data_IF_468504001236
#
_entry.id   IF_468504001236
#
_cell.length_a   1.000
_cell.length_b   1.000
_cell.length_c   1.000
_cell.angle_alpha   90.00
_cell.angle_beta   90.00
_cell.angle_gamma   90.00
#
_symmetry.space_group_name_H-M   'P 1'
#
loop_
_entity.id
_entity.type
_entity.pdbx_description
1 polymer ?
#
# COMPACT_ATOMS: atom_id res chain seq x y z
N UNK A 1 4.87 5.45 -25.87
CA UNK A 1 3.55 5.76 -25.97
C UNK A 1 3.65 6.65 -24.92
N UNK A 2 2.20 7.06 -25.20
CA UNK A 2 1.33 7.93 -24.14
C UNK A 2 1.45 6.97 -22.77
N UNK A 3 1.91 7.02 -21.68
CA UNK A 3 1.49 6.64 -19.92
C UNK A 3 -0.18 6.38 -20.37
N UNK A 4 -0.37 5.03 -19.64
CA UNK A 4 -1.56 4.29 -19.88
C UNK A 4 -2.56 4.88 -18.34
N UNK A 5 -1.64 5.45 -17.63
CA UNK A 5 -2.18 5.53 -16.08
C UNK A 5 -3.04 6.93 -16.28
N UNK A 6 -3.84 7.28 -15.30
CA UNK A 6 -4.44 8.55 -15.52
C UNK A 6 -4.15 9.38 -14.69
N UNK A 7 -3.89 11.04 -14.81
CA UNK A 7 -3.48 11.58 -13.85
C UNK A 7 -4.65 12.16 -12.52
N UNK A 8 -4.46 11.61 -11.83
CA UNK A 8 -5.74 11.81 -10.24
C UNK A 8 -5.52 12.76 -9.84
N UNK A 9 -6.65 13.37 -9.10
CA UNK A 9 -6.99 14.99 -8.66
C UNK A 9 -5.91 14.39 -7.08
N UNK A 10 -5.27 15.40 -6.97
CA UNK A 10 -5.50 15.94 -5.52
C UNK A 10 -6.02 16.75 -4.60
N UNK A 11 -6.96 16.29 -3.69
CA UNK A 11 -7.64 17.17 -3.11
C UNK A 11 -7.55 17.55 -2.08
N UNK A 12 -8.19 19.10 -1.31
CA UNK A 12 -7.94 19.16 -0.06
C UNK A 12 -9.18 18.57 0.58
N UNK A 13 -9.10 18.01 1.97
CA UNK A 13 -9.63 17.19 2.62
C UNK A 13 -10.17 18.27 3.73
N UNK A 14 -11.28 19.36 3.59
CA UNK A 14 -11.63 19.67 4.17
C UNK A 14 -12.33 19.27 5.75
N UNK A 15 -12.47 18.26 6.10
CA UNK A 15 -12.73 17.53 7.54
C UNK A 15 -11.39 17.17 8.00
N UNK A 16 -10.50 16.51 7.14
CA UNK A 16 -9.17 16.30 7.75
C UNK A 16 -8.18 17.37 8.08
N UNK A 17 -8.23 18.53 7.31
CA UNK A 17 -7.77 19.82 7.61
C UNK A 17 -8.57 20.62 9.12
N UNK A 18 -9.45 20.51 9.04
CA UNK A 18 -10.19 21.34 10.34
C UNK A 18 -9.93 20.05 11.61
N UNK A 19 -9.37 18.65 11.19
CA UNK A 19 -9.39 18.34 13.16
C UNK A 19 -7.42 18.30 12.81
N UNK A 20 -6.54 18.08 12.07
CA UNK A 20 -5.36 18.20 12.39
C UNK A 20 -4.84 19.94 12.30
N UNK A 21 -5.97 20.85 12.22
CA UNK A 21 -5.28 21.99 12.29
C UNK A 21 -4.03 22.48 11.10
N UNK A 22 -3.87 22.13 9.97
CA UNK A 22 -3.33 22.15 8.89
C UNK A 22 -4.04 21.49 7.45
N UNK A 23 -3.25 21.93 6.58
CA UNK A 23 -3.97 21.54 5.33
C UNK A 23 -3.64 20.40 4.99
N UNK A 24 -4.72 19.31 4.81
CA UNK A 24 -4.77 17.92 3.97
C UNK A 24 -5.06 18.03 2.69
N UNK A 25 -4.10 17.12 2.30
CA UNK A 25 -4.48 16.58 0.54
C UNK A 25 -4.28 15.45 0.87
N UNK A 26 -5.53 14.67 -0.03
CA UNK A 26 -5.62 13.27 -0.45
C UNK A 26 -5.15 12.78 -1.55
N UNK A 27 -4.32 12.16 -2.95
CA UNK A 27 -3.75 11.71 -3.79
C UNK A 27 -4.87 10.48 -3.84
N UNK A 28 -6.48 10.80 -4.95
CA UNK A 28 -6.86 9.63 -5.23
C UNK A 28 -6.64 8.61 -6.52
N UNK A 29 -5.70 7.53 -5.90
CA UNK A 29 -5.16 6.97 -6.79
C UNK A 29 -6.45 5.44 -6.94
N UNK A 30 -7.29 5.70 -6.46
CA UNK A 30 -8.79 4.43 -6.14
C UNK A 30 -9.04 5.02 -7.69
N UNK A 31 -8.97 6.07 -8.31
CA UNK A 31 -9.50 6.72 -9.51
C UNK A 31 -8.41 6.61 -10.93
N UNK A 32 -7.97 4.98 -10.81
CA UNK A 32 -7.03 4.87 -11.84
C UNK A 32 -7.72 3.77 -12.75
N UNK A 33 -7.50 3.46 -14.06
CA UNK A 33 -8.62 2.37 -14.22
C UNK A 33 -8.65 1.04 -13.80
N UNK A 34 -7.77 0.48 -13.01
CA UNK A 34 -7.68 -0.59 -12.17
C UNK A 34 -8.53 -0.61 -10.66
N UNK A 35 -8.50 1.10 -10.44
CA UNK A 35 -9.35 1.26 -8.87
C UNK A 35 -8.27 1.38 -8.02
N UNK A 36 -6.88 1.43 -8.72
CA UNK A 36 -5.83 1.43 -7.46
C UNK A 36 -4.40 2.03 -8.26
N UNK A 37 -3.34 2.70 -7.06
CA UNK A 37 -2.19 2.87 -7.62
C UNK A 37 -1.15 1.74 -8.27
N UNK A 38 -1.76 0.85 -8.24
CA UNK A 38 -1.00 -0.16 -9.00
C UNK A 38 -0.46 -0.59 -10.46
N UNK A 39 -1.85 0.14 -11.19
CA UNK A 39 -1.74 0.44 -12.27
C UNK A 39 -0.70 1.35 -12.68
N UNK A 40 -0.24 2.75 -11.90
CA UNK A 40 0.73 3.29 -12.51
C UNK A 40 2.32 2.17 -13.11
N UNK A 41 2.44 1.33 -11.68
CA UNK A 41 3.59 0.72 -12.43
C UNK A 41 3.74 -0.25 -12.93
N UNK A 42 2.93 -1.07 -13.22
CA UNK A 42 2.13 -2.00 -13.97
C UNK A 42 2.31 -1.62 -15.47
N UNK A 43 1.30 -0.73 -15.69
CA UNK A 43 1.10 -0.34 -16.96
C UNK A 43 2.16 0.22 -17.39
N UNK A 44 3.54 0.77 -16.87
CA UNK A 44 4.46 1.30 -17.34
C UNK A 44 5.31 -0.08 -17.56
N UNK A 45 5.85 -1.54 -16.85
CA UNK A 45 6.02 -2.57 -16.94
C UNK A 45 5.53 -3.32 -17.91
N UNK A 46 4.67 -3.44 -18.31
CA UNK A 46 4.00 -3.92 -19.15
C UNK A 46 3.79 -3.00 -20.92
N UNK A 47 4.29 -1.82 -20.68
CA UNK A 47 4.75 -1.05 -22.00
C UNK A 47 6.21 -0.93 -22.36
N UNK A 48 6.90 -1.07 -20.91
CA UNK A 48 8.46 -1.66 -21.52
C UNK A 48 8.25 -2.75 -22.06
N UNK A 49 7.72 -3.92 -21.39
CA UNK A 49 7.37 -5.17 -21.91
C UNK A 49 7.16 -5.52 -23.86
N UNK A 50 6.52 -4.64 -23.76
CA UNK A 50 5.24 -4.71 -24.69
C UNK A 50 6.95 -4.15 -25.97
N UNK A 51 7.23 -2.61 -25.58
CA UNK A 51 7.78 -2.78 -26.88
C UNK A 51 9.71 -3.10 -26.53
N UNK A 52 9.70 -4.10 -26.06
CA UNK A 52 10.76 -4.84 -26.27
C UNK A 52 10.69 -6.02 -26.94
N UNK A 53 9.65 -7.06 -26.76
CA UNK A 53 8.84 -8.07 -27.29
C UNK A 53 8.05 -8.10 -28.58
N UNK A 54 7.45 -6.83 -28.36
CA UNK A 54 6.39 -6.79 -29.38
C UNK A 54 4.97 -7.20 -29.26
N UNK A 55 3.98 -7.37 -30.53
CA UNK A 55 2.70 -7.89 -29.69
C UNK A 55 1.95 -9.21 -29.21
N UNK A 56 3.48 -9.99 -29.44
CA UNK A 56 3.77 -11.52 -29.51
C UNK A 56 4.18 -11.80 -28.09
N UNK A 57 3.95 -10.93 -26.91
CA UNK A 57 4.37 -10.98 -25.20
C UNK A 57 3.01 -11.57 -25.38
N UNK A 58 3.36 -12.34 -23.94
CA UNK A 58 2.51 -12.91 -22.77
C UNK A 58 2.86 -12.82 -21.63
N UNK A 59 2.22 -11.75 -21.09
CA UNK A 59 2.42 -11.56 -19.74
C UNK A 59 2.07 -12.29 -18.91
N UNK A 60 2.74 -12.94 -17.53
CA UNK A 60 2.14 -13.85 -16.34
C UNK A 60 2.62 -12.86 -15.17
N UNK A 61 0.99 -13.33 -14.52
CA UNK A 61 1.20 -13.09 -12.95
C UNK A 61 0.78 -13.94 -12.20
N UNK A 62 1.43 -13.46 -10.75
CA UNK A 62 0.55 -14.73 -9.88
C UNK A 62 0.01 -13.54 -8.93
N UNK A 63 -1.44 -13.07 -8.83
CA UNK A 63 -1.83 -12.35 -8.06
C UNK A 63 -3.45 -12.15 -7.89
N UNK A 64 -4.23 -12.58 -7.11
CA UNK A 64 -5.58 -12.33 -6.54
C UNK A 64 -5.94 -10.85 -6.20
N UNK A 65 -5.18 -9.96 -6.10
CA UNK A 65 -5.78 -8.86 -5.85
C UNK A 65 -5.35 -7.75 -6.85
N UNK A 66 -4.97 -6.51 -6.44
CA UNK A 66 -4.68 -4.98 -7.02
C UNK A 66 -4.35 -5.56 -8.03
N UNK A 67 -2.66 -5.80 -7.95
CA UNK A 67 -1.63 -6.18 -9.18
C UNK A 67 -2.27 -6.96 -10.07
N UNK A 68 -2.76 -8.44 -9.92
CA UNK A 68 -3.26 -8.89 -10.95
C UNK A 68 -4.49 -8.18 -11.65
N UNK A 69 -5.02 -7.33 -11.02
CA UNK A 69 -6.10 -6.86 -11.73
C UNK A 69 -5.81 -5.26 -12.63
N UNK A 70 -4.51 -5.17 -12.45
CA UNK A 70 -4.03 -4.20 -12.73
C UNK A 70 -2.80 -4.43 -13.99
N UNK A 71 -2.17 -5.68 -14.19
CA UNK A 71 -1.87 -6.40 -15.16
C UNK A 71 -3.01 -6.63 -15.95
N UNK A 72 -3.86 -7.21 -15.72
CA UNK A 72 -5.17 -7.08 -16.56
C UNK A 72 -5.43 -6.46 -17.93
N UNK A 73 -5.85 -4.74 -16.80
CA UNK A 73 -6.29 -3.85 -17.17
C UNK A 73 -5.37 -3.24 -18.36
N UNK A 74 -4.15 -3.42 -17.81
CA UNK A 74 -2.87 -2.85 -18.83
C UNK A 74 -2.98 -3.13 -19.81
N UNK A 75 -2.95 -4.73 -19.78
CA UNK A 75 -2.32 -6.03 -21.23
C UNK A 75 -3.76 -5.79 -22.07
N UNK A 76 -5.12 -5.60 -21.00
CA UNK A 76 -6.06 -5.16 -22.33
C UNK A 76 -6.18 -3.89 -23.44
N UNK A 77 -5.96 -3.16 -22.65
CA UNK A 77 -5.37 -1.60 -23.25
C UNK A 77 -4.37 -1.68 -24.22
N UNK A 78 -3.56 -2.63 -24.18
CA UNK A 78 -2.33 -2.93 -25.29
C UNK A 78 -2.59 -3.59 -26.49
N UNK A 79 -4.12 -4.22 -26.14
CA UNK A 79 -4.49 -5.77 -26.83
C UNK A 79 -3.55 -7.17 -26.31
N UNK A 80 -2.76 -6.79 -25.03
CA UNK A 80 -2.22 -8.14 -24.84
C UNK A 80 -2.43 -9.32 -24.28
N UNK A 81 -1.98 -10.84 -24.17
CA UNK A 81 -2.37 -11.75 -23.46
C UNK A 81 -2.00 -11.65 -22.57
N UNK A 82 -2.93 -11.63 -21.38
CA UNK A 82 -2.47 -11.72 -19.73
C UNK A 82 -2.89 -12.88 -19.05
N UNK A 83 -2.30 -14.04 -18.36
CA UNK A 83 -2.34 -15.19 -17.69
C UNK A 83 -2.21 -14.31 -16.20
N UNK A 84 -3.26 -14.76 -15.40
CA UNK A 84 -3.39 -14.33 -14.05
C UNK A 84 -2.98 -15.74 -12.96
N UNK A 85 -2.52 -15.87 -12.46
CA UNK A 85 -2.39 -17.29 -11.42
C UNK A 85 -3.03 -16.72 -10.23
N UNK A 86 -3.96 -17.31 -9.97
CA UNK A 86 -4.54 -17.23 -8.25
C UNK A 86 -4.88 -18.20 -7.65
N UNK A 87 -4.54 -18.74 -6.58
CA UNK A 87 -5.05 -20.07 -5.16
C UNK A 87 -6.26 -20.40 -5.16
N UNK A 88 -6.48 -21.53 -4.72
CA UNK A 88 -7.70 -21.72 -4.21
C UNK A 88 -8.48 -21.00 -3.52
N UNK A 89 -10.16 -21.56 -3.46
CA UNK A 89 -10.50 -20.45 -2.16
C UNK A 89 -10.70 -19.21 -2.09
N UNK A 90 -10.52 -18.53 -3.33
CA UNK A 90 -10.99 -17.32 -3.54
C UNK A 90 -12.43 -17.52 -3.25
N UNK A 91 -12.97 -15.78 -3.44
CA UNK A 91 -14.58 -16.09 -3.95
C UNK A 91 -14.36 -15.74 -5.04
N UNK A 92 -15.58 -16.28 -5.71
CA UNK A 92 -15.62 -16.60 -7.20
C UNK A 92 -15.55 -15.09 -8.02
N UNK A 93 -16.16 -13.68 -7.24
CA UNK A 93 -16.17 -12.85 -7.69
C UNK A 93 -14.42 -12.45 -8.41
N UNK A 94 -13.53 -12.51 -7.31
CA UNK A 94 -12.39 -12.50 -7.47
C UNK A 94 -11.87 -12.79 -9.00
N UNK A 95 -12.34 -13.94 -9.55
CA UNK A 95 -11.91 -14.92 -10.90
C UNK A 95 -12.84 -13.79 -11.86
N UNK A 96 -14.42 -13.83 -11.79
CA UNK A 96 -14.93 -13.19 -12.68
C UNK A 96 -14.28 -11.46 -13.02
N UNK A 97 -13.76 -10.75 -12.05
CA UNK A 97 -13.58 -9.66 -12.04
C UNK A 97 -12.17 -9.56 -13.06
N UNK A 98 -11.22 -10.61 -12.94
CA UNK A 98 -10.37 -11.26 -13.99
C UNK A 98 -10.77 -11.21 -15.36
N UNK A 99 -11.45 -11.96 -15.08
CA UNK A 99 -12.29 -12.08 -16.65
C UNK A 99 -13.39 -11.38 -17.38
N UNK A 100 -13.26 -10.70 -16.42
CA UNK A 100 -14.08 -9.30 -16.78
C UNK A 100 -13.21 -8.16 -17.97
N UNK A 101 -11.89 -8.14 -17.46
CA UNK A 101 -11.14 -7.77 -17.95
C UNK A 101 -9.67 -8.51 -19.19
N UNK A 102 -10.59 -9.13 -19.24
CA UNK A 102 -9.67 -10.58 -20.62
C UNK A 102 -8.87 -10.81 -19.90
N UNK A 103 -8.89 -11.20 -18.94
CA UNK A 103 -7.71 -11.69 -18.16
C UNK A 103 -7.57 -13.39 -18.09
N UNK A 104 -6.39 -13.98 -19.13
CA UNK A 104 -6.85 -15.71 -18.76
C UNK A 104 -6.62 -15.69 -17.16
N UNK A 105 -7.37 -16.50 -16.79
CA UNK A 105 -7.28 -16.87 -15.19
C UNK A 105 -7.01 -18.45 -14.64
N UNK A 106 -5.61 -18.96 -14.17
CA UNK A 106 -5.24 -19.95 -13.78
C UNK A 106 -5.35 -20.05 -12.41
N UNK A 107 -6.42 -20.79 -11.80
CA UNK A 107 -6.30 -21.63 -10.16
C UNK A 107 -4.79 -22.45 -10.16
N UNK A 108 -4.38 -22.05 -9.46
CA UNK A 108 -2.90 -22.99 -9.20
C UNK A 108 -2.66 -23.24 -7.91
N UNK A 109 -2.62 -24.55 -7.10
CA UNK A 109 -2.27 -24.52 -5.41
C UNK A 109 -3.41 -24.00 -4.66
N UNK A 110 -3.27 -24.22 -3.41
CA UNK A 110 -3.89 -23.77 -1.78
C UNK A 110 -3.62 -22.45 -1.60
N UNK A 111 -2.52 -21.53 -2.05
CA UNK A 111 -2.13 -20.61 -1.35
C UNK A 111 -1.06 -19.89 -2.50
N UNK A 112 -0.60 -18.51 -2.03
CA UNK A 112 -0.08 -17.67 -2.99
C UNK A 112 1.32 -18.02 -3.67
N UNK A 113 2.14 -18.80 -2.98
CA UNK A 113 3.43 -19.37 -3.05
C UNK A 113 3.49 -20.53 -4.15
N UNK A 114 2.20 -21.11 -4.19
CA UNK A 114 1.73 -22.25 -5.11
C UNK A 114 1.52 -21.39 -5.89
N UNK A 115 0.59 -20.61 -6.44
CA UNK A 115 0.66 -19.98 -7.27
C UNK A 115 1.27 -18.91 -7.84
N UNK A 116 2.31 -18.38 -7.64
CA UNK A 116 3.57 -17.86 -8.19
C UNK A 116 4.91 -18.80 -8.63
N UNK A 117 4.77 -20.04 -7.90
CA UNK A 117 5.04 -21.52 -8.65
C UNK A 117 4.96 -21.69 -9.84
N UNK A 118 3.40 -22.11 -10.09
CA UNK A 118 2.72 -22.70 -11.46
C UNK A 118 2.89 -21.14 -12.24
N UNK A 119 2.91 -19.91 -12.00
CA UNK A 119 3.30 -18.80 -12.82
C UNK A 119 4.92 -18.95 -13.52
N UNK A 120 5.35 -19.22 -12.45
CA UNK A 120 7.26 -18.97 -12.64
C UNK A 120 7.34 -20.20 -13.95
N UNK A 121 6.62 -21.24 -13.57
CA UNK A 121 6.79 -22.42 -14.42
C UNK A 121 6.27 -22.27 -15.71
N UNK A 122 5.34 -21.32 -15.84
CA UNK A 122 4.46 -21.03 -16.91
C UNK A 122 5.84 -20.46 -18.07
N UNK A 123 6.42 -19.49 -17.13
CA UNK A 123 6.83 -18.49 -17.88
C UNK A 123 8.53 -19.20 -18.68
N UNK A 124 8.50 -19.97 -17.73
CA UNK A 124 10.04 -21.16 -18.14
C UNK A 124 9.64 -21.76 -19.58
N UNK A 125 8.58 -21.95 -19.57
CA UNK A 125 7.80 -23.40 -20.55
C UNK A 125 7.85 -22.46 -21.93
N UNK A 126 7.17 -21.15 -21.85
CA UNK A 126 6.69 -20.46 -22.91
C UNK A 126 7.76 -19.21 -23.12
N UNK A 127 8.54 -19.74 -24.57
CA UNK A 127 9.43 -18.54 -24.66
C UNK A 127 8.71 -16.96 -25.19
N UNK A 128 8.92 -16.52 -25.14
CA UNK A 128 8.39 -15.19 -24.96
C UNK A 128 7.35 -14.46 -24.05
N UNK A 129 7.48 -15.16 -22.87
CA UNK A 129 6.04 -15.30 -21.78
C UNK A 129 7.40 -14.34 -20.75
N UNK A 130 6.26 -13.24 -20.15
CA UNK A 130 7.57 -12.50 -19.18
C UNK A 130 6.25 -12.33 -17.58
N UNK A 131 7.47 -12.60 -16.80
CA UNK A 131 6.47 -12.38 -15.20
C UNK A 131 6.55 -10.88 -15.14
N UNK A 132 5.62 -10.61 -14.97
CA UNK A 132 4.94 -9.01 -14.53
C UNK A 132 4.97 -9.33 -12.83
N UNK A 133 5.88 -7.94 -12.16
CA UNK A 133 6.39 -7.64 -10.82
C UNK A 133 5.20 -7.29 -10.09
N UNK A 134 4.61 -8.27 -8.68
CA UNK A 134 3.13 -7.34 -8.23
C UNK A 134 3.97 -6.19 -7.23
N UNK A 135 5.52 -6.04 -7.32
CA UNK A 135 5.47 -4.81 -6.13
C UNK A 135 7.17 -4.37 -6.66
N UNK A 136 8.12 -5.80 -6.70
CA UNK A 136 9.61 -5.62 -6.61
C UNK A 136 10.22 -5.54 -7.63
N UNK A 137 10.67 -4.47 -8.62
CA UNK A 137 10.92 -3.73 -9.80
C UNK A 137 11.11 -2.10 -9.64
N UNK A 138 12.55 -2.05 -10.49
CA UNK A 138 12.57 -0.45 -10.58
C UNK A 138 11.76 0.01 -11.35
N UNK A 139 11.74 -0.42 -12.40
CA UNK A 139 10.18 0.07 -13.44
C UNK A 139 8.77 0.29 -12.45
N UNK A 140 8.33 -0.55 -11.97
CA UNK A 140 7.36 -0.40 -11.03
C UNK A 140 7.16 0.96 -10.49
N UNK A 141 8.36 1.04 -9.25
CA UNK A 141 9.02 1.80 -8.50
C UNK A 141 8.58 3.33 -9.52
N UNK A 142 9.35 3.57 -10.18
CA UNK A 142 9.14 4.85 -11.32
C UNK A 142 8.14 4.87 -11.78
N UNK A 143 6.98 4.00 -12.09
CA UNK A 143 5.43 4.37 -12.68
C UNK A 143 5.00 4.95 -11.78
N UNK A 144 5.09 4.32 -9.81
CA UNK A 144 4.31 5.20 -9.14
C UNK A 144 4.54 6.19 -8.73
N UNK A 145 6.26 6.54 -8.90
CA UNK A 145 6.70 7.97 -8.16
C UNK A 145 6.11 8.88 -9.01
N UNK A 146 5.43 8.61 -10.65
CA UNK A 146 4.96 9.33 -11.32
C UNK A 146 3.44 10.38 -10.55
N UNK A 147 2.96 9.69 -9.47
CA UNK A 147 2.53 10.48 -8.25
C UNK A 147 2.47 11.66 -7.57
N UNK A 148 4.37 11.51 -6.96
CA UNK A 148 4.49 12.70 -6.58
C UNK A 148 5.25 13.58 -7.48
N UNK A 149 5.21 13.25 -8.90
CA UNK A 149 5.51 14.34 -9.97
C UNK A 149 4.59 15.01 -10.30
N UNK A 150 2.98 14.70 -10.14
CA UNK A 150 1.67 15.32 -9.95
C UNK A 150 1.45 15.83 -8.66
N UNK A 151 1.81 15.34 -7.73
CA UNK A 151 1.63 16.33 -6.65
C UNK A 151 2.61 17.60 -6.57
N UNK A 152 3.48 17.19 -6.77
CA UNK A 152 4.51 18.34 -6.94
C UNK A 152 4.46 19.69 -7.85
N UNK A 153 3.44 18.95 -8.75
CA UNK A 153 3.26 20.27 -9.85
C UNK A 153 1.86 20.81 -9.43
N UNK A 154 1.23 20.69 -8.44
CA UNK A 154 -0.55 20.99 -7.75
C UNK A 154 0.14 21.78 -6.32
N UNK A 155 1.29 21.39 -5.28
CA UNK A 155 1.58 22.11 -4.22
C UNK A 155 2.79 22.91 -4.44
N UNK A 156 2.10 24.59 -3.67
CA UNK A 156 3.21 25.60 -3.70
C UNK A 156 4.40 25.49 -3.39
N UNK A 157 4.75 24.22 -2.67
CA UNK A 157 5.77 23.82 -1.31
C UNK A 157 5.69 22.76 -1.51
N UNK A 158 6.70 21.64 -1.08
CA UNK A 158 6.92 20.55 -0.36
C UNK A 158 6.14 19.97 0.78
N UNK A 159 5.37 19.14 0.82
CA UNK A 159 4.51 19.01 2.14
C UNK A 159 5.37 18.75 3.42
N UNK A 160 4.83 18.97 4.87
CA UNK A 160 5.87 18.34 5.72
C UNK A 160 5.76 17.19 5.76
N UNK A 161 5.06 15.84 5.37
CA UNK A 161 5.04 14.56 5.37
C UNK A 161 4.03 14.28 4.55
N UNK A 162 4.49 12.93 3.48
CA UNK A 162 3.63 12.13 2.94
C UNK A 162 3.25 10.60 3.43
N UNK A 163 1.85 10.36 3.74
CA UNK A 163 1.92 9.19 4.22
C UNK A 163 1.63 8.45 3.04
N UNK A 164 2.00 7.11 3.11
CA UNK A 164 1.41 5.62 2.59
C UNK A 164 1.45 4.49 3.06
N UNK A 165 0.17 3.46 3.09
CA UNK A 165 0.70 1.95 3.37
C UNK A 165 1.24 1.02 2.61
N UNK A 166 1.97 0.17 3.06
CA UNK A 166 2.93 -0.21 2.40
C UNK A 166 2.49 -2.14 3.44
N UNK A 167 2.80 -2.88 1.82
CA UNK A 167 2.92 -4.26 2.20
C UNK A 167 4.71 -4.91 1.45
N UNK A 168 4.73 -4.96 0.12
CA UNK A 168 5.62 -5.77 -0.13
C UNK A 168 6.81 -4.48 -0.67
N UNK A 169 6.42 -3.13 -0.12
CA UNK A 169 7.07 -2.15 -0.32
C UNK A 169 6.80 -1.34 -1.81
N UNK A 170 6.15 -1.67 -2.77
CA UNK A 170 5.98 -0.87 -3.94
C UNK A 170 5.72 0.49 -4.09
N UNK A 171 4.35 0.36 -3.21
CA UNK A 171 3.98 2.02 -3.60
C UNK A 171 5.09 3.08 -2.59
N UNK A 172 5.72 2.33 -1.45
CA UNK A 172 6.68 3.10 -1.02
C UNK A 172 8.03 3.74 -2.22
N UNK A 173 8.73 1.97 -2.44
CA UNK A 173 9.75 2.92 -3.06
C UNK A 173 9.02 3.54 -4.28
N UNK A 174 7.99 3.66 -4.97
CA UNK A 174 7.22 4.60 -6.05
C UNK A 174 7.42 5.98 -5.25
N UNK A 175 7.35 6.28 -3.89
CA UNK A 175 7.06 7.42 -3.26
C UNK A 175 8.25 7.99 -2.93
N UNK A 176 9.40 7.16 -2.41
CA UNK A 176 10.91 7.49 -2.21
C UNK A 176 11.25 7.93 -3.74
N UNK A 177 11.26 7.22 -4.64
CA UNK A 177 11.85 7.51 -6.13
C UNK A 177 11.08 8.96 -6.54
N UNK A 178 9.65 9.35 -6.72
CA UNK A 178 9.35 10.40 -7.07
C UNK A 178 9.57 11.75 -6.18
N UNK A 179 9.81 11.45 -4.41
CA UNK A 179 10.56 12.40 -4.38
C UNK A 179 11.89 12.94 -4.48
N UNK A 180 12.82 12.06 -4.90
CA UNK A 180 13.99 11.76 -5.06
C UNK A 180 13.94 12.80 -6.86
N UNK A 181 13.18 12.13 -7.85
CA UNK A 181 12.94 12.77 -8.62
C UNK A 181 12.23 14.42 -8.50
N UNK A 182 11.83 14.87 -7.79
CA UNK A 182 10.73 16.12 -7.92
C UNK A 182 11.98 17.15 -6.74
N UNK A 183 13.44 16.45 -6.04
CA UNK A 183 13.99 17.18 -5.39
C UNK A 183 13.24 17.53 -3.82
N UNK A 184 12.56 16.56 -3.38
CA UNK A 184 11.77 16.34 -2.34
C UNK A 184 12.15 15.38 -1.37
N UNK A 185 13.60 14.74 -1.50
CA UNK A 185 14.23 13.62 -0.84
C UNK A 185 14.53 14.12 0.84
N UNK A 186 14.12 15.63 1.25
CA UNK A 186 13.84 15.95 2.39
C UNK A 186 12.80 16.11 2.97
N UNK A 187 11.87 15.40 2.61
CA UNK A 187 10.45 15.07 2.79
C UNK A 187 10.34 14.11 3.83
N UNK A 188 9.71 13.84 4.91
CA UNK A 188 9.47 13.10 5.53
C UNK A 188 8.42 12.16 4.79
N UNK A 189 8.66 11.01 4.80
CA UNK A 189 7.61 9.45 4.74
C UNK A 189 7.14 9.01 5.46
N UNK A 190 5.85 8.51 5.77
CA UNK A 190 5.48 7.86 6.97
C UNK A 190 4.58 6.66 6.24
N UNK A 191 5.52 5.82 6.75
CA UNK A 191 5.13 3.94 6.29
C UNK A 191 4.69 3.58 7.15
N UNK A 192 2.91 3.05 6.98
CA UNK A 192 2.12 2.33 7.43
C UNK A 192 1.37 1.05 7.22
N UNK A 193 1.68 0.10 8.46
CA UNK A 193 0.89 -1.04 7.93
C UNK A 193 0.31 -1.20 9.19
N UNK A 194 -0.21 -2.99 9.01
CA UNK A 194 -1.00 -3.46 10.16
C UNK A 194 -0.29 -3.94 11.15
N UNK A 195 -0.36 -4.29 12.15
CA UNK A 195 0.46 -5.22 13.24
C UNK A 195 0.75 -6.73 12.88
N UNK A 196 -0.27 -7.56 12.15
CA UNK A 196 -0.31 -8.35 11.67
C UNK A 196 0.28 -8.44 10.21
N UNK A 197 0.91 -7.66 9.68
CA UNK A 197 1.31 -7.80 8.26
C UNK A 197 2.25 -6.40 8.16
N UNK A 198 3.20 -6.44 9.33
CA UNK A 198 4.47 -5.18 9.36
C UNK A 198 5.36 -5.63 9.31
N UNK A 199 6.14 -6.25 7.89
CA UNK A 199 7.20 -7.41 7.51
C UNK A 199 8.48 -5.75 7.34
N UNK A 200 7.72 -4.84 6.55
CA UNK A 200 8.84 -3.47 6.13
C UNK A 200 9.48 -2.75 7.54
N UNK A 201 7.86 -2.68 8.73
CA UNK A 201 8.52 -2.12 9.74
C UNK A 201 9.89 -2.76 10.76
N UNK A 202 9.16 -4.42 10.63
CA UNK A 202 10.41 -5.24 11.58
C UNK A 202 11.55 -5.17 10.51
N UNK A 203 11.76 -5.09 9.29
CA UNK A 203 12.91 -4.69 8.34
C UNK A 203 13.55 -3.65 8.50
N UNK A 204 13.35 -2.48 8.77
CA UNK A 204 13.59 -1.34 8.48
C UNK A 204 13.89 -1.53 10.24
N UNK A 205 13.13 -1.82 11.26
CA UNK A 205 14.28 -1.28 12.53
C UNK A 205 15.21 -2.57 12.79
N UNK A 206 15.13 -3.58 12.43
CA UNK A 206 16.55 -4.88 12.38
C UNK A 206 17.72 -4.09 11.61
N UNK A 207 17.18 -3.47 10.44
CA UNK A 207 18.17 -3.06 9.36
C UNK A 207 18.75 -1.46 10.25
N UNK A 208 18.05 -0.80 11.35
CA UNK A 208 18.91 0.51 11.45
C UNK A 208 19.39 0.38 12.80
N UNK A 209 20.95 0.86 13.00
CA UNK A 209 21.65 0.63 13.98
C UNK A 209 20.59 0.99 15.44
N UNK A 210 20.67 0.20 15.95
CA UNK A 210 20.50 0.73 17.46
C UNK A 210 21.26 0.33 18.98
N UNK A 211 20.88 0.73 19.90
CA UNK A 211 21.43 1.13 21.57
C UNK A 211 20.15 0.90 22.62
N UNK A 212 19.91 -0.44 22.77
CA UNK A 212 19.95 -1.88 22.67
C UNK A 212 19.65 -2.02 21.40
N UNK A 213 20.16 -2.77 20.26
CA UNK A 213 19.15 -4.15 19.42
C UNK A 213 18.47 -3.83 19.26
N UNK A 214 17.10 -3.31 18.18
CA UNK A 214 16.10 -4.03 17.93
C UNK A 214 15.91 -5.28 18.24
N UNK A 215 15.18 -6.28 19.21
CA UNK A 215 14.40 -7.57 19.38
C UNK A 215 12.99 -7.49 18.95
N UNK A 216 12.73 -8.29 17.63
CA UNK A 216 11.58 -8.71 16.74
C UNK A 216 11.10 -9.41 18.11
N UNK A 217 9.18 -9.78 17.81
CA UNK A 217 8.95 -10.44 18.47
C UNK A 217 9.16 -12.23 17.77
N UNK A 218 8.59 -13.03 18.26
CA UNK A 218 8.86 -14.24 17.84
C UNK A 218 8.37 -14.75 16.39
N UNK A 219 7.21 -14.38 15.89
CA UNK A 219 6.51 -14.42 14.43
C UNK A 219 6.83 -14.02 13.30
N UNK A 220 8.19 -13.31 13.93
CA UNK A 220 9.23 -12.29 12.57
C UNK A 220 10.49 -13.56 12.67
N UNK A 221 10.73 -13.57 11.53
CA UNK A 221 12.21 -14.58 11.33
C UNK A 221 13.37 -13.48 10.70
N UNK A 222 14.02 -13.17 10.79
CA UNK A 222 15.01 -12.22 10.49
C UNK A 222 16.11 -12.48 9.40
N UNK A 223 16.45 -12.33 8.57
CA UNK A 223 16.81 -12.95 7.45
C UNK A 223 18.15 -12.02 6.81
N UNK A 224 18.94 -11.67 7.34
CA UNK A 224 20.40 -11.43 6.81
C UNK A 224 20.56 -11.68 5.45
N UNK A 225 20.60 -10.35 4.28
CA UNK A 225 20.28 -10.15 3.06
C UNK A 225 21.49 -9.85 2.33
N UNK A 226 22.18 -8.81 3.17
CA UNK A 226 23.21 -8.24 2.99
C UNK A 226 23.79 -7.51 4.50
N UNK A 227 25.25 -6.75 4.11
CA UNK A 227 25.74 -6.19 5.54
C UNK A 227 24.99 -4.64 6.55
N UNK A 228 24.32 -4.03 5.65
CA UNK A 228 23.47 -3.53 6.59
C UNK A 228 22.02 -3.61 6.19
N UNK A 229 21.68 -4.54 5.67
CA UNK A 229 20.11 -5.20 5.47
C UNK A 229 19.90 -6.69 5.94
N UNK A 230 19.04 -6.60 6.98
CA UNK A 230 17.92 -7.40 7.30
C UNK A 230 16.98 -7.69 7.36
N UNK A 231 16.11 -8.54 6.34
CA UNK A 231 14.67 -8.54 6.13
C UNK A 231 13.47 -9.26 7.36
N UNK A 232 12.74 -9.17 7.82
CA UNK A 232 11.22 -9.78 8.38
C UNK A 232 10.91 -10.46 7.18
N UNK A 233 10.84 -11.36 7.84
CA UNK A 233 9.88 -12.56 6.97
C UNK A 233 8.63 -13.39 8.06
N UNK A 234 7.48 -12.96 7.56
CA UNK A 234 6.42 -13.14 8.20
C UNK A 234 5.64 -13.99 7.73
N UNK A 235 4.74 -14.64 8.26
CA UNK A 235 3.32 -15.00 8.04
C UNK A 235 2.01 -14.11 8.12
N UNK A 236 1.70 -13.48 7.18
CA UNK A 236 1.02 -12.42 7.71
C UNK A 236 -0.37 -12.40 7.99
N UNK A 237 -0.98 -12.04 9.39
CA UNK A 237 -2.41 -12.74 10.27
C UNK A 237 -3.07 -11.56 10.38
N UNK A 238 -3.58 -10.88 9.16
CA UNK A 238 -4.08 -9.74 9.18
C UNK A 238 -5.20 -9.49 8.11
N UNK A 239 -6.07 -9.15 8.31
CA UNK A 239 -7.85 -8.97 7.76
C UNK A 239 -7.25 -8.31 6.85
N UNK A 240 -6.10 -7.11 6.68
CA UNK A 240 -5.94 -6.24 5.89
C UNK A 240 -5.36 -7.15 4.73
N UNK A 241 -5.89 -7.71 3.40
CA UNK A 241 -4.93 -8.69 2.66
C UNK A 241 -4.31 -7.99 1.48
N UNK A 242 -4.46 -6.81 1.25
CA UNK A 242 -3.16 -5.93 0.64
C UNK A 242 -2.41 -5.44 1.47
N UNK A 243 -1.85 -5.70 2.46
CA UNK A 243 -0.95 -5.41 2.69
C UNK A 243 0.07 -7.13 3.27
N UNK A 244 -0.48 -7.89 3.16
CA UNK A 244 -0.14 -8.89 3.47
C UNK A 244 0.96 -9.88 2.81
N UNK A 245 2.48 -9.14 2.86
CA UNK A 245 3.48 -9.44 1.78
C UNK A 245 3.88 -10.12 2.96
N UNK A 246 4.75 -11.31 2.38
CA UNK A 246 5.39 -12.20 3.76
C UNK A 246 6.96 -11.20 4.01
N UNK A 247 7.65 -10.51 3.12
CA UNK A 247 8.73 -10.08 3.23
C UNK A 247 8.76 -8.96 2.34
N UNK A 248 9.15 -7.46 2.53
CA UNK A 248 9.35 -6.40 2.18
C UNK A 248 10.71 -6.47 0.61
N UNK A 249 10.06 -5.89 -0.20
CA UNK A 249 11.50 -5.49 -1.46
C UNK A 249 12.91 -5.06 -0.29
N UNK A 250 13.99 -5.24 -1.33
CA UNK A 250 15.46 -5.57 -0.41
C UNK A 250 15.70 -3.84 -0.47
N UNK A 251 15.59 -3.74 -1.37
CA UNK A 251 16.00 -2.36 -2.38
C UNK A 251 15.12 -1.21 -1.65
N UNK A 252 13.56 -1.27 -1.33
CA UNK A 252 13.11 -0.14 -0.90
C UNK A 252 13.37 -0.21 0.47
N UNK A 253 13.48 -1.29 1.39
CA UNK A 253 14.20 -0.75 2.41
C UNK A 253 15.83 -0.43 2.72
N UNK A 254 16.55 -0.47 1.86
CA UNK A 254 17.63 0.35 1.60
C UNK A 254 17.33 1.67 1.26
N UNK A 255 16.10 2.10 0.15
CA UNK A 255 16.03 3.70 -0.40
C UNK A 255 15.17 4.25 1.14
N UNK A 256 14.78 3.18 1.90
CA UNK A 256 14.04 4.36 3.09
C UNK A 256 15.18 4.50 4.05
N UNK A 257 16.17 3.83 4.30
CA UNK A 257 16.99 3.98 5.35
C UNK A 257 18.53 4.94 4.42
N UNK A 258 18.66 5.52 3.30
CA UNK A 258 18.96 6.30 2.60
C UNK A 258 18.21 7.39 2.34
N UNK A 259 16.86 7.32 2.84
CA UNK A 259 16.27 8.61 2.25
C UNK A 259 16.34 10.04 3.80
N UNK A 260 17.17 10.75 3.00
CA UNK A 260 17.19 12.38 4.30
C UNK A 260 16.58 12.61 5.00
N UNK A 261 15.08 12.76 4.51
CA UNK A 261 14.11 13.34 5.10
C UNK A 261 13.43 11.78 6.09
N UNK A 262 14.12 11.12 6.39
CA UNK A 262 13.64 9.99 7.03
C UNK A 262 12.43 9.25 6.56
N UNK A 263 11.92 8.03 6.65
CA UNK A 263 10.97 7.02 6.47
C UNK A 263 10.81 6.38 7.89
N UNK A 264 9.40 7.17 8.26
CA UNK A 264 8.86 6.69 9.93
C UNK A 264 7.97 5.30 9.56
N UNK A 265 8.47 4.52 10.30
CA UNK A 265 7.22 3.11 10.46
C UNK A 265 6.32 3.31 11.43
N UNK A 266 4.89 2.96 10.82
CA UNK A 266 4.06 2.63 12.10
C UNK A 266 2.84 1.80 11.70
N UNK A 267 2.70 0.77 12.80
CA UNK A 267 1.82 0.02 12.75
C UNK A 267 0.38 0.20 13.72
N UNK A 268 -0.51 -0.23 12.96
CA UNK A 268 -2.19 -0.24 13.89
C UNK A 268 -3.07 -1.12 13.60
N UNK A 269 -3.74 -1.42 14.78
CA UNK A 269 -4.16 -2.80 14.68
C UNK A 269 -5.39 -2.67 13.19
N UNK A 270 -6.17 -3.68 12.80
CA UNK A 270 -6.86 -3.96 11.72
C UNK A 270 -8.03 -3.32 12.08
N UNK A 271 -8.57 -3.28 13.33
CA UNK A 271 -9.75 -2.53 13.65
C UNK A 271 -9.35 -1.28 13.20
N UNK A 272 -8.69 -0.23 13.54
CA UNK A 272 -8.67 1.24 13.55
C UNK A 272 -8.46 1.16 11.68
N UNK A 273 -8.35 0.38 11.06
CA UNK A 273 -7.98 0.28 9.70
C UNK A 273 -9.51 0.57 9.03
N UNK A 274 -10.27 -0.59 9.60
CA UNK A 274 -11.68 -0.57 9.63
C UNK A 274 -12.32 0.43 9.98
N UNK A 275 -12.30 1.18 11.28
CA UNK A 275 -12.88 2.25 11.77
C UNK A 275 -12.71 3.72 10.43
N UNK A 276 -11.45 3.35 9.89
CA UNK A 276 -10.58 4.48 9.01
C UNK A 276 -11.63 4.18 7.81
N UNK A 277 -11.64 3.32 7.07
CA UNK A 277 -12.64 3.12 5.82
C UNK A 277 -13.78 3.75 6.35
N UNK A 278 -14.57 2.91 7.39
CA UNK A 278 -15.98 3.77 7.53
C UNK A 278 -16.21 4.77 7.50
N UNK A 279 -15.06 5.91 8.55
CA UNK A 279 -15.14 7.39 8.41
C UNK A 279 -14.50 8.36 6.92
N UNK A 280 -14.08 7.72 5.97
CA UNK A 280 -13.63 8.08 5.13
C UNK A 280 -14.72 7.84 3.84
N UNK A 281 -15.32 6.66 3.62
CA UNK A 281 -16.75 6.56 2.98
C UNK A 281 -18.04 7.40 3.99
N UNK A 282 -18.10 7.44 5.32
CA UNK A 282 -18.93 8.36 5.49
C UNK A 282 -18.70 10.50 5.42
N UNK A 283 -17.30 10.62 5.27
CA UNK A 283 -16.91 12.50 5.50
C UNK A 283 -16.59 12.13 3.53
N UNK A 284 -15.94 11.93 2.83
CA UNK A 284 -15.42 11.74 1.65
C UNK A 284 -16.15 11.19 0.78
N UNK A 285 -17.17 10.55 0.76
CA UNK A 285 -17.90 9.67 0.09
C UNK A 285 -17.74 8.88 -1.07
N UNK A 286 -16.58 7.81 -0.73
CA UNK A 286 -15.65 7.00 -1.50
C UNK A 286 -15.38 5.91 -0.73
N UNK A 287 -15.73 4.56 -1.20
CA UNK A 287 -15.25 3.52 -0.67
C UNK A 287 -13.42 3.64 -0.97
N UNK A 288 -13.18 3.05 0.35
CA UNK A 288 -11.68 2.38 -0.18
C UNK A 288 -11.19 0.74 0.93
N UNK A 289 -10.53 0.27 0.20
CA UNK A 289 -9.97 -1.10 1.02
C UNK A 289 -9.56 -0.65 2.56
N UNK A 290 -9.24 -1.26 3.50
CA UNK A 290 -8.70 -1.34 4.56
C UNK A 290 -7.11 -0.93 4.64
N UNK A 291 -6.56 -1.92 3.34
CA UNK A 291 -5.29 -1.35 2.80
C UNK A 291 -5.11 0.24 2.78
N UNK A 292 -5.71 0.70 2.44
CA UNK A 292 -5.34 2.08 1.76
C UNK A 292 -6.21 2.84 2.67
N UNK A 293 -7.25 2.73 3.94
CA UNK A 293 -7.55 3.19 5.18
C UNK A 293 -6.71 3.49 5.97
N UNK A 294 -5.74 2.43 6.20
CA UNK A 294 -5.00 2.19 7.35
C UNK A 294 -3.59 3.48 6.87
N UNK A 295 -3.63 4.62 5.77
CA UNK A 295 -2.92 5.28 6.14
C UNK A 295 -3.19 6.94 6.28
N UNK A 296 -4.96 6.61 7.18
CA UNK A 296 -5.42 7.99 7.14
C UNK A 296 -5.54 7.47 8.91
N UNK A 297 -5.82 6.75 9.44
CA UNK A 297 -5.87 6.20 10.84
C UNK A 297 -4.82 7.05 11.83
N UNK A 298 -3.49 7.45 11.26
CA UNK A 298 -3.35 8.38 12.60
C UNK A 298 -4.00 9.98 12.66
N UNK A 299 -4.34 10.26 11.61
CA UNK A 299 -5.49 11.80 11.38
C UNK A 299 -6.39 11.56 12.40
N UNK A 300 -6.30 10.70 12.56
CA UNK A 300 -8.11 10.38 13.55
C UNK A 300 -7.81 10.38 14.80
N UNK A 301 -6.58 10.32 15.47
CA UNK A 301 -5.98 9.94 16.51
C UNK A 301 -5.39 11.25 17.07
N UNK A 302 -5.74 12.28 18.14
CA UNK A 302 -5.11 13.35 18.40
C UNK A 302 -3.54 13.10 18.75
N UNK A 303 -2.47 13.66 18.97
CA UNK A 303 -0.98 14.18 18.60
C UNK A 303 -0.58 12.97 18.04
N UNK A 304 -0.85 11.81 17.34
CA UNK A 304 -0.11 10.96 16.74
C UNK A 304 0.39 11.67 15.37
N UNK A 305 0.10 12.08 14.81
CA UNK A 305 0.82 12.59 13.82
C UNK A 305 2.38 13.54 14.64
N UNK A 306 1.90 14.47 15.55
CA UNK A 306 3.46 15.24 16.30
C UNK A 306 3.74 14.09 16.75
N UNK A 307 3.54 13.38 17.36
CA UNK A 307 4.20 11.74 17.60
C UNK A 307 5.49 11.30 16.82
N UNK A 308 4.67 11.14 15.69
CA UNK A 308 5.45 10.19 14.41
C UNK A 308 6.49 11.20 13.74
N UNK A 309 5.85 12.51 13.50
CA UNK A 309 6.78 13.53 13.24
C UNK A 309 7.76 14.16 14.17
N UNK A 310 8.06 14.13 15.31
CA UNK A 310 8.71 14.45 16.27
C UNK A 310 8.54 16.27 16.24
N UNK A 311 7.45 16.65 16.10
CA UNK A 311 7.72 18.40 16.06
C UNK A 311 5.60 18.64 15.56
N UNK A 312 5.43 19.35 16.24
CA UNK A 312 3.84 19.98 16.35
C UNK A 312 3.70 20.31 14.58
N UNK A 313 2.19 20.23 14.31
CA UNK A 313 1.62 20.72 13.47
C UNK A 313 1.03 21.91 13.74
N UNK A 314 1.12 22.77 11.93
CA UNK A 314 0.91 24.20 12.13
C UNK A 314 -0.27 25.04 11.02
N UNK A 315 -0.96 25.78 11.24
CA UNK A 315 -1.70 26.35 9.92
C UNK A 315 -1.24 26.23 8.37
N UNK A 316 0.29 26.06 8.46
CA UNK A 316 1.20 27.02 7.58
C UNK A 316 1.74 25.13 7.10
N UNK A 317 1.70 24.47 7.32
CA UNK A 317 1.70 23.06 7.01
C UNK A 317 0.73 22.29 6.26
N UNK A 318 1.53 21.32 5.09
CA UNK A 318 0.56 20.85 4.46
C UNK A 318 1.17 19.46 4.65
N UNK A 319 0.19 18.68 4.50
CA UNK A 319 0.07 17.01 4.62
C UNK A 319 -0.25 15.92 3.42
N UNK A 320 0.17 15.11 2.98
CA UNK A 320 -0.31 14.13 1.84
C UNK A 320 -0.52 13.42 2.19
N UNK A 321 -1.74 12.27 1.85
CA UNK A 321 -2.45 11.37 2.66
C UNK A 321 -2.10 10.43 0.94
N UNK A 322 -1.47 9.32 0.83
CA UNK A 322 -2.04 8.51 -0.62
C UNK A 322 -3.02 7.63 -0.15
N UNK A 323 -4.32 7.97 -0.92
CA UNK A 323 -5.50 7.28 -1.03
C UNK A 323 -5.47 5.90 -2.35
N UNK A 324 -4.47 4.94 -1.75
CA UNK A 324 -4.13 3.92 -3.09
C UNK A 324 -4.91 3.30 -3.67
N UNK A 325 -6.56 3.30 -2.91
CA UNK A 325 -7.25 2.41 -3.84
C UNK A 325 -7.66 1.26 -3.18
N UNK A 326 -8.30 0.20 -4.38
CA UNK A 326 -8.35 -1.32 -4.05
C UNK A 326 -9.60 -1.49 -4.05
N UNK A 327 -9.78 -2.86 -4.78
CA UNK A 327 -11.07 -2.91 -5.27
C UNK A 327 -11.60 -4.57 -4.04
N UNK A 328 -11.27 -4.77 -2.66
CA UNK A 328 -11.45 -5.48 -2.10
C UNK A 328 -12.75 -4.46 -0.51
N UNK A 329 -13.45 -4.51 -1.12
CA UNK A 329 -14.43 -3.41 -0.14
C UNK A 329 -15.47 -3.20 -1.15
N UNK A 330 -16.55 -3.64 -0.50
CA UNK A 330 -18.10 -3.15 -0.39
C UNK A 330 -18.47 -2.43 0.42
N UNK A 331 -20.14 -2.20 0.33
CA UNK A 331 -20.98 -1.76 1.58
C UNK A 331 -21.09 -2.52 2.13
N UNK A 332 -21.74 -3.84 1.83
CA UNK A 332 -22.09 -5.32 2.82
C UNK A 332 -20.49 -5.18 4.14
N UNK A 333 -19.22 -5.04 3.24
CA UNK A 333 -17.98 -5.57 4.25
C UNK A 333 -17.58 -4.46 5.06
N UNK A 334 -18.70 -2.89 4.74
CA UNK A 334 -18.40 -1.98 5.80
C UNK A 334 -19.13 -2.32 7.01
N UNK A 335 -20.53 -2.92 6.89
CA UNK A 335 -21.28 -2.86 7.70
C UNK A 335 -20.93 -4.22 8.30
N UNK A 336 -20.24 -5.12 7.93
CA UNK A 336 -19.52 -6.07 9.00
C UNK A 336 -18.36 -5.80 9.62
N UNK A 337 -17.62 -4.71 9.22
CA UNK A 337 -16.90 -4.32 9.75
C UNK A 337 -17.13 -3.63 11.55
N UNK A 338 -18.02 -2.69 10.40
CA UNK A 338 -19.07 -2.18 12.15
C UNK A 338 -19.44 -3.44 13.06
N UNK A 339 -20.13 -3.87 12.71
CA UNK A 339 -20.79 -5.07 13.59
C UNK A 339 -19.41 -6.16 14.24
N UNK A 340 -18.12 -6.33 13.36
CA UNK A 340 -17.53 -7.18 14.36
C UNK A 340 -16.60 -6.25 15.43
N UNK A 341 -16.76 -4.93 15.29
CA UNK A 341 -15.97 -3.80 16.59
C UNK A 341 -17.07 -3.41 17.39
N UNK A 342 -18.25 -3.63 17.06
CA UNK A 342 -19.52 -3.34 18.05
C UNK A 342 -19.52 -4.94 18.94
N UNK A 343 -19.43 -5.96 18.47
CA UNK A 343 -19.51 -7.26 19.12
C UNK A 343 -17.80 -7.10 20.04
N UNK A 344 -16.64 -6.42 19.55
CA UNK A 344 -15.63 -6.98 20.58
C UNK A 344 -15.58 -7.01 22.00
N UNK A 345 -15.17 -7.32 22.95
CA UNK A 345 -14.53 -7.28 23.94
C UNK A 345 -14.05 -5.80 24.19
N UNK A 346 -14.12 -4.91 25.57
CA UNK A 346 -13.76 -3.70 25.92
C UNK A 346 -11.90 -4.45 25.33
N UNK A 347 -11.02 -3.88 24.24
CA UNK A 347 -9.65 -3.70 23.60
C UNK A 347 -9.55 -2.93 23.52
N UNK A 348 -8.06 -2.61 24.57
CA UNK A 348 -6.88 -1.26 24.38
C UNK A 348 -6.47 -1.80 23.13
N UNK A 349 -6.20 -0.66 22.21
CA UNK A 349 -5.60 -0.22 21.31
C UNK A 349 -4.46 0.40 21.38
N UNK A 350 -3.46 -0.31 20.83
CA UNK A 350 -1.90 0.57 20.53
C UNK A 350 -1.78 1.25 18.99
N UNK A 351 -0.68 2.23 18.75
CA UNK A 351 -0.22 2.12 17.69
C UNK A 351 1.20 2.12 17.84
N UNK A 352 2.31 1.29 17.12
CA UNK A 352 3.48 1.02 17.36
C UNK A 352 3.88 2.55 16.52
N UNK A 353 5.04 2.85 16.98
CA UNK A 353 5.89 4.25 16.20
C UNK A 353 7.38 4.25 16.38
N UNK A 354 7.98 3.20 15.57
CA UNK A 354 9.66 3.58 15.82
C UNK A 354 10.14 1.99 16.72
N UNK A 355 9.47 1.46 16.99
CA UNK A 355 9.39 0.61 18.38
C UNK A 355 8.85 0.68 19.31
N UNK A 356 8.33 2.22 19.15
CA UNK A 356 7.53 2.63 21.02
C UNK A 356 5.84 2.52 20.11
N UNK A 357 5.31 2.08 21.66
CA UNK A 357 3.67 1.85 21.84
C UNK A 357 2.85 2.63 21.81
N UNK A 358 2.47 3.48 21.35
CA UNK A 358 1.64 4.49 21.83
C UNK A 358 -0.02 3.65 22.54
N UNK A 359 -0.67 3.96 23.38
CA UNK A 359 -1.92 4.17 23.64
C UNK A 359 -2.95 5.00 23.08
N UNK A 360 -3.74 4.21 22.07
CA UNK A 360 -4.84 4.91 21.52
C UNK A 360 -5.98 4.93 22.26
N UNK A 361 -6.48 4.56 23.23
CA UNK A 361 -7.81 3.93 23.28
C UNK A 361 -8.50 2.50 23.52
N UNK A 362 -9.65 2.41 23.87
CA UNK A 362 -10.32 1.05 23.34
C UNK A 362 -11.48 1.24 22.84
N UNK A 363 -11.87 -0.46 22.05
CA UNK A 363 -13.02 -0.65 21.49
C UNK A 363 -13.58 -1.27 22.44
N UNK A 364 -15.11 -1.15 21.51
CA UNK A 364 -15.60 -0.81 20.98
C UNK A 364 -15.77 1.10 21.35
N UNK A 365 -15.25 1.37 22.33
CA UNK A 365 -15.81 2.95 22.57
C UNK A 365 -15.39 3.73 21.31
N UNK A 366 -13.88 3.61 20.52
CA UNK A 366 -13.70 4.43 19.88
C UNK A 366 -14.67 4.89 18.80
N UNK A 367 -15.75 3.33 18.88
CA UNK A 367 -16.40 3.63 17.46
C UNK A 367 -17.68 4.05 17.72
N UNK A 368 -18.12 5.18 18.61
CA UNK A 368 -19.23 6.09 19.05
C UNK A 368 -18.56 7.34 18.32
N UNK A 369 -17.43 6.87 18.32
CA UNK A 369 -17.15 8.59 17.24
C UNK A 369 -17.58 8.70 15.53
N UNK A 370 -17.90 7.28 15.34
CA UNK A 370 -19.03 7.48 13.83
C UNK A 370 -20.07 7.39 13.55
N UNK A 371 -20.87 7.93 14.98
CA UNK A 371 -22.06 9.20 15.21
C UNK A 371 -22.10 10.17 15.29
N UNK A 372 -21.08 10.86 15.62
CA UNK A 372 -21.07 12.33 15.68
C UNK A 372 -20.71 12.88 14.36
N UNK A 373 -21.23 12.90 13.12
CA UNK A 373 -21.07 13.58 12.22
C UNK A 373 -22.50 14.54 11.47
#
# INVERSE_FOLDING_TARGET
>A
MPHLWTRTPLIRSRHLSRLLGCSVYLKLETLQPSQSFKYRGLSLFIQEAFEKHGESVHLIIASSGNAGLAAACASQELGLRCTVYIHEGLHPDVRMGLEDVGANVVVHGHNYPDAFLGATAHVEREPGAVMVPAYDHPTVWSGHGSMIEEIAAELPNPPKAILCSVGGGGLLGGVLVGCDKVGWENVPVVALETHGSACFYHSLLLSRPSDPPYVPPDFVTPVKVSDRITLAKIVPNSRVSSLGASSPAKEVVEMALDHPGTVKCVTVPDELSMLAAMRIAAEHKFLVETACSTTIVPAYHEGTLERILGAPLTPDDSLVFIVCGGTKISVEELEEYKSDIKQMPPTKVYMNIEGDSMYLGELPVLSSFLTMG
#
